data_IF_082681531440
#
_entry.id   IF_082681531440
#
_cell.length_a   1.000
_cell.length_b   1.000
_cell.length_c   1.000
_cell.angle_alpha   90.00
_cell.angle_beta   90.00
_cell.angle_gamma   90.00
#
_symmetry.space_group_name_H-M   'P 1'
#
loop_
_entity.id
_entity.type
_entity.pdbx_description
1 polymer ?
#
# COMPACT_ATOMS: atom_id res chain seq x y z
N UNK A 1 -15.83 -2.08 11.11
CA UNK A 1 -15.51 -2.47 9.71
C UNK A 1 -14.97 -1.49 8.71
N UNK A 2 -15.31 0.10 8.85
CA UNK A 2 -14.46 0.97 8.47
C UNK A 2 -13.75 0.86 8.11
N UNK A 3 -12.36 0.90 9.52
CA UNK A 3 -11.02 0.97 9.06
C UNK A 3 -10.10 0.18 8.04
N UNK A 4 -10.74 -1.31 8.48
CA UNK A 4 -10.12 -2.04 7.57
C UNK A 4 -10.04 -2.32 6.00
N UNK A 5 -11.90 -1.26 5.84
CA UNK A 5 -12.18 -1.15 4.34
C UNK A 5 -11.39 -0.03 3.69
N UNK A 6 -11.03 0.92 4.65
CA UNK A 6 -10.51 2.31 4.26
C UNK A 6 -8.85 1.51 3.84
N UNK A 7 -8.18 1.03 4.69
CA UNK A 7 -6.88 0.65 4.16
C UNK A 7 -6.67 -0.56 3.18
N UNK A 8 -7.93 -1.03 2.50
CA UNK A 8 -7.49 -2.04 1.72
C UNK A 8 -8.09 -1.17 0.45
N UNK A 9 -8.70 -0.18 0.63
CA UNK A 9 -8.39 0.76 -0.43
C UNK A 9 -7.34 1.43 -0.86
N UNK A 10 -6.70 1.98 0.57
CA UNK A 10 -5.51 2.45 0.17
C UNK A 10 -4.60 1.63 -0.30
N UNK A 11 -4.57 0.12 0.02
CA UNK A 11 -3.73 -0.86 -1.03
C UNK A 11 -3.68 -0.71 -2.11
N UNK A 12 -5.62 -0.92 -2.41
CA UNK A 12 -5.71 -0.97 -3.76
C UNK A 12 -5.11 -0.53 -4.60
N UNK A 13 -5.12 1.18 -4.32
CA UNK A 13 -4.90 2.62 -5.04
C UNK A 13 -3.53 2.26 -5.39
N UNK A 14 -2.80 1.75 -4.49
CA UNK A 14 -0.98 1.54 -4.85
C UNK A 14 -1.08 0.20 -5.97
N UNK A 15 -2.05 -0.76 -5.86
CA UNK A 15 -2.01 -2.05 -6.82
C UNK A 15 -2.15 -1.31 -8.21
N UNK A 16 -3.33 -0.82 -8.25
CA UNK A 16 -4.27 -0.32 -9.34
C UNK A 16 -3.46 0.91 -10.32
N UNK A 17 -2.47 1.14 -9.67
CA UNK A 17 -1.19 2.53 -10.54
C UNK A 17 -0.91 2.32 -12.06
N UNK A 18 -0.83 2.90 -12.97
CA UNK A 18 0.17 2.41 -14.22
C UNK A 18 1.59 2.23 -13.76
N UNK A 19 1.65 2.27 -12.83
CA UNK A 19 3.72 1.78 -12.09
C UNK A 19 2.61 1.78 -11.10
N UNK A 20 2.56 -0.26 -10.43
CA UNK A 20 2.07 -0.67 -9.67
C UNK A 20 2.80 -0.68 -8.59
N UNK A 21 2.71 -0.30 -7.46
CA UNK A 21 3.08 0.04 -6.02
C UNK A 21 3.29 -1.22 -5.20
N UNK A 22 4.38 -2.13 -4.52
CA UNK A 22 4.82 -2.66 -3.85
C UNK A 22 4.49 -2.11 -2.12
N UNK A 23 3.39 -2.27 -1.42
CA UNK A 23 3.82 -1.21 -0.31
C UNK A 23 5.08 -1.92 0.96
N UNK A 24 5.29 -3.49 0.27
CA UNK A 24 5.43 -4.33 1.86
C UNK A 24 5.88 -3.75 3.35
N UNK A 25 5.44 -3.05 3.59
CA UNK A 25 5.05 -2.81 4.93
C UNK A 25 3.60 -2.92 5.57
N UNK A 26 2.58 -3.31 4.71
CA UNK A 26 1.13 -3.42 5.56
C UNK A 26 1.18 -4.00 6.98
N UNK A 27 1.03 -3.22 7.71
CA UNK A 27 0.92 -3.64 8.97
C UNK A 27 -0.24 -2.62 9.80
N UNK A 28 -0.76 -3.10 11.28
CA UNK A 28 -1.47 -1.73 12.19
C UNK A 28 -0.87 -0.51 12.50
N UNK A 29 0.37 -0.40 12.45
CA UNK A 29 0.83 0.71 12.85
C UNK A 29 1.50 1.70 12.18
N UNK A 30 0.90 1.07 10.96
CA UNK A 30 1.05 1.67 9.51
C UNK A 30 0.00 2.71 9.16
N UNK A 31 -1.28 2.12 9.77
CA UNK A 31 -2.59 3.06 9.58
C UNK A 31 -2.71 3.36 10.29
N UNK A 32 -2.82 5.05 9.77
CA UNK A 32 -2.92 6.44 10.26
C UNK A 32 -4.61 6.35 10.11
N UNK A 33 -4.84 7.13 11.05
CA UNK A 33 -7.16 7.51 11.50
C UNK A 33 -6.78 8.81 12.00
N UNK A 34 -7.84 9.66 10.69
CA UNK A 34 -7.55 10.80 10.69
C UNK A 34 -9.09 10.99 12.27
N UNK A 35 -9.67 12.18 12.17
CA UNK A 35 -10.41 11.99 13.33
C UNK A 35 -11.74 11.89 13.10
N UNK A 36 -12.17 11.25 11.74
CA UNK A 36 -13.54 10.64 11.44
C UNK A 36 -13.11 8.83 11.64
N UNK A 37 -11.89 8.38 11.67
CA UNK A 37 -11.47 6.84 11.87
C UNK A 37 -11.39 6.81 10.33
N UNK A 38 -11.19 7.16 9.19
CA UNK A 38 -10.51 7.21 7.85
C UNK A 38 -8.95 6.86 8.21
N UNK A 39 -8.73 5.41 7.49
CA UNK A 39 -7.34 4.82 7.16
C UNK A 39 -6.80 5.58 6.63
N UNK A 40 -5.34 5.72 6.63
CA UNK A 40 -4.59 6.05 5.84
C UNK A 40 -3.54 5.53 5.72
N UNK A 41 -2.70 5.15 4.79
CA UNK A 41 -1.19 4.26 4.97
C UNK A 41 -0.07 5.10 4.98
N UNK A 42 0.67 4.51 5.86
CA UNK A 42 1.85 6.12 5.86
C UNK A 42 3.00 4.90 5.80
N UNK A 43 4.70 5.70 5.87
CA UNK A 43 5.48 4.90 5.95
C UNK A 43 5.83 4.20 4.54
N UNK A 44 6.02 4.87 3.26
CA UNK A 44 6.55 3.87 1.99
C UNK A 44 8.00 3.76 2.00
N UNK A 45 8.55 3.89 3.29
CA UNK A 45 10.02 3.78 3.38
C UNK A 45 10.74 2.14 2.86
N UNK A 46 9.63 1.23 2.72
CA UNK A 46 9.76 0.10 2.15
C UNK A 46 9.05 -0.31 0.85
N UNK A 47 8.31 1.13 0.49
CA UNK A 47 7.64 0.46 -0.84
C UNK A 47 8.75 0.87 -1.92
N UNK A 48 8.12 -0.34 -3.29
CA UNK A 48 9.22 -0.45 -4.62
C UNK A 48 7.95 -0.54 -5.61
N UNK A 49 8.21 0.12 -6.57
CA UNK A 49 7.85 -0.07 -8.10
C UNK A 49 7.79 -1.43 -8.13
N UNK A 50 6.36 -1.88 -8.73
CA UNK A 50 5.77 -3.15 -8.74
C UNK A 50 6.87 -3.87 -10.57
N UNK A 51 6.70 -4.97 -10.94
CA UNK A 51 7.69 -5.66 -11.82
C UNK A 51 6.73 -4.45 -13.45
N UNK A 52 7.47 -4.17 -14.57
CA UNK A 52 6.85 -3.99 -15.98
C UNK A 52 6.96 -5.04 -16.76
N UNK A 53 5.89 -4.60 -17.64
CA UNK A 53 6.06 -5.41 -18.69
C UNK A 53 5.44 -7.21 -18.24
N UNK A 54 6.26 -7.95 -18.96
CA UNK A 54 6.55 -9.64 -19.14
C UNK A 54 7.05 -9.95 -17.38
N UNK A 55 7.77 -8.85 -16.79
CA UNK A 55 8.44 -9.21 -15.82
C UNK A 55 7.10 -9.60 -14.44
N UNK A 56 7.65 -10.71 -13.55
CA UNK A 56 6.66 -11.29 -12.47
C UNK A 56 7.20 -10.78 -11.30
N UNK A 57 8.46 -10.30 -11.21
CA UNK A 57 9.27 -10.53 -9.43
C UNK A 57 10.57 -8.76 -9.44
N UNK A 58 10.59 -8.69 -8.21
CA UNK A 58 11.05 -7.56 -7.68
C UNK A 58 11.67 -8.12 -6.67
N UNK A 59 13.13 -8.03 -6.76
CA UNK A 59 14.45 -8.18 -6.28
C UNK A 59 14.94 -7.27 -4.97
N UNK A 60 15.10 -7.38 -3.83
CA UNK A 60 15.45 -6.63 -2.58
C UNK A 60 16.69 -6.84 -2.29
N UNK A 61 17.60 -6.23 -1.80
CA UNK A 61 18.27 -6.16 -0.80
C UNK A 61 17.71 -5.78 1.01
#
# INVERSE_FOLDING_TARGET
>A
MKVALGAAKGLAFLHEADKPVIYRDFKSSNILLDSDYTAKLSDLGLAKDGPEGEETHVTTT
#
